data_IF_300106807260
#
_entry.id   IF_300106807260
#
_cell.length_a   1.000
_cell.length_b   1.000
_cell.length_c   1.000
_cell.angle_alpha   90.00
_cell.angle_beta   90.00
_cell.angle_gamma   90.00
#
_symmetry.space_group_name_H-M   'P 1'
#
loop_
_entity.id
_entity.type
_entity.pdbx_description
1 polymer ?
#
# COMPACT_ATOMS: atom_id res chain seq x y z
N UNK A 1 8.95 -14.11 -27.90
CA UNK A 1 7.61 -13.55 -27.88
C UNK A 1 7.85 -12.42 -29.27
N UNK A 2 7.05 -12.48 -30.34
CA UNK A 2 6.94 -11.55 -31.36
C UNK A 2 6.30 -10.13 -30.65
N UNK A 3 6.22 -9.39 -31.31
CA UNK A 3 6.07 -7.97 -30.85
C UNK A 3 4.59 -8.13 -30.65
N UNK A 4 3.84 -8.38 -31.48
CA UNK A 4 2.48 -8.44 -31.49
C UNK A 4 2.27 -9.33 -29.81
N UNK A 5 2.55 -10.58 -29.93
CA UNK A 5 2.37 -11.33 -28.61
C UNK A 5 2.89 -10.21 -26.83
N UNK A 6 3.33 -9.79 -27.37
CA UNK A 6 4.14 -8.56 -26.20
C UNK A 6 2.74 -7.72 -25.90
N UNK A 7 2.32 -7.10 -27.22
CA UNK A 7 1.22 -5.91 -26.70
C UNK A 7 0.36 -6.45 -26.38
N UNK A 8 -0.30 -7.86 -26.51
CA UNK A 8 -1.22 -8.66 -26.46
C UNK A 8 -1.50 -9.05 -24.93
N UNK A 9 0.05 -9.14 -24.46
CA UNK A 9 0.02 -9.15 -22.88
C UNK A 9 0.30 -7.65 -22.18
N UNK A 10 0.56 -7.07 -23.10
CA UNK A 10 0.44 -5.30 -21.88
C UNK A 10 -0.72 -5.28 -21.84
N UNK A 11 -1.94 -5.42 -23.07
CA UNK A 11 -2.96 -5.14 -23.31
C UNK A 11 -3.84 -5.97 -21.90
N UNK A 12 -3.86 -7.24 -21.76
CA UNK A 12 -4.11 -7.93 -20.39
C UNK A 12 -3.98 -7.87 -19.48
N UNK A 13 -2.70 -7.16 -19.27
CA UNK A 13 -2.09 -6.87 -18.01
C UNK A 13 -2.61 -5.39 -17.55
N UNK A 14 -2.56 -4.55 -18.66
CA UNK A 14 -3.77 -2.77 -18.41
C UNK A 14 -4.78 -3.56 -17.92
N UNK A 15 -5.47 -4.33 -18.58
CA UNK A 15 -6.94 -4.70 -17.95
C UNK A 15 -6.83 -5.40 -16.37
N UNK A 16 -6.22 -6.25 -16.16
CA UNK A 16 -5.97 -6.47 -15.17
C UNK A 16 -5.61 -5.64 -13.47
N UNK A 17 -4.66 -4.45 -14.27
CA UNK A 17 -4.18 -3.88 -13.10
C UNK A 17 -5.84 -2.95 -13.06
N UNK A 18 -6.37 -2.30 -14.03
CA UNK A 18 -7.94 -2.04 -13.89
C UNK A 18 -8.76 -2.35 -12.90
N UNK A 19 -8.95 -3.98 -13.04
CA UNK A 19 -9.93 -4.66 -12.31
C UNK A 19 -9.12 -4.88 -10.55
N UNK A 20 -8.29 -4.89 -10.48
CA UNK A 20 -7.34 -5.21 -9.10
C UNK A 20 -7.86 -3.55 -8.52
N UNK A 21 -7.67 -2.66 -9.05
CA UNK A 21 -7.71 -1.29 -8.78
C UNK A 21 -9.01 -0.91 -8.34
N UNK A 22 -10.12 -1.46 -9.48
CA UNK A 22 -11.73 -1.30 -8.81
C UNK A 22 -12.02 -1.99 -7.82
N UNK A 23 -11.59 -3.60 -7.45
CA UNK A 23 -11.83 -4.05 -6.73
C UNK A 23 -11.04 -3.62 -5.30
N UNK A 24 -9.91 -2.98 -5.80
CA UNK A 24 -9.19 -2.64 -3.90
C UNK A 24 -10.06 -1.51 -3.61
N UNK A 25 -10.49 0.09 -4.47
CA UNK A 25 -11.25 0.46 -4.25
C UNK A 25 -12.76 0.20 -3.73
N UNK A 26 -13.06 -1.17 -3.62
CA UNK A 26 -14.27 -1.23 -3.10
C UNK A 26 -14.29 -2.38 -1.95
N UNK A 27 -12.61 -2.66 -1.99
CA UNK A 27 -12.33 -3.46 -0.58
C UNK A 27 -11.69 -2.76 0.58
N UNK A 28 -11.55 -0.98 0.14
CA UNK A 28 -11.02 0.18 0.99
C UNK A 28 -12.34 0.81 1.17
N UNK A 29 -13.55 0.67 0.71
CA UNK A 29 -14.53 1.39 0.91
C UNK A 29 -15.54 0.30 1.73
N UNK A 30 -15.43 -0.63 2.04
CA UNK A 30 -16.19 -1.82 2.88
C UNK A 30 -14.88 -1.19 4.02
N UNK A 31 -13.62 -1.77 4.36
CA UNK A 31 -13.00 -1.05 5.33
C UNK A 31 -13.40 0.14 5.31
N UNK A 32 -13.35 1.39 4.98
CA UNK A 32 -13.91 2.60 5.32
C UNK A 32 -15.42 2.45 5.92
N UNK A 33 -15.74 1.67 5.50
CA UNK A 33 -17.76 1.09 6.41
C UNK A 33 -17.40 1.08 7.31
N UNK A 34 -16.42 -0.07 8.04
CA UNK A 34 -16.22 -1.37 9.02
C UNK A 34 -15.63 0.11 10.09
N UNK A 35 -14.59 1.12 9.77
CA UNK A 35 -14.19 1.54 10.23
C UNK A 35 -15.24 2.95 11.08
N UNK A 36 -15.76 3.49 10.52
CA UNK A 36 -16.94 4.10 10.58
C UNK A 36 -17.74 3.55 11.75
N UNK A 37 -18.10 2.81 11.13
CA UNK A 37 -18.97 1.76 12.53
C UNK A 37 -18.17 2.18 14.06
N UNK A 38 -17.10 1.00 13.77
CA UNK A 38 -16.36 1.10 15.20
C UNK A 38 -15.94 2.74 15.70
N UNK A 39 -15.74 3.76 14.75
CA UNK A 39 -15.38 5.13 15.38
C UNK A 39 -16.79 5.51 16.17
N UNK A 40 -17.81 5.26 15.68
CA UNK A 40 -18.97 5.47 16.17
C UNK A 40 -19.48 4.63 16.94
N UNK A 41 -19.13 3.49 17.56
CA UNK A 41 -19.08 2.71 18.67
C UNK A 41 -18.09 2.52 20.00
N UNK A 42 -17.13 3.71 19.17
CA UNK A 42 -15.71 4.24 19.74
C UNK A 42 -15.10 3.35 20.84
N UNK A 43 -15.03 1.80 20.26
CA UNK A 43 -14.62 0.40 20.52
C UNK A 43 -13.36 -0.06 19.67
N UNK A 44 -12.32 -0.17 20.91
CA UNK A 44 -10.90 -0.47 20.06
C UNK A 44 -10.99 -2.09 19.56
N UNK A 45 -12.02 -3.40 20.03
CA UNK A 45 -11.93 -4.63 19.51
C UNK A 45 -13.74 -4.87 19.39
N UNK A 46 -14.27 -5.11 18.29
CA UNK A 46 -15.26 -5.54 17.77
C UNK A 46 -15.16 -6.78 17.06
N UNK A 47 -16.37 -7.68 18.18
CA UNK A 47 -16.49 -9.14 17.77
C UNK A 47 -17.66 -9.11 16.84
N UNK A 48 -17.59 -9.18 15.67
CA UNK A 48 -18.32 -9.79 14.86
C UNK A 48 -18.55 -11.07 14.40
N UNK A 49 -19.31 -12.03 15.19
CA UNK A 49 -19.42 -13.39 15.28
C UNK A 49 -18.35 -13.90 15.60
N UNK A 50 -17.59 -14.48 14.14
CA UNK A 50 -16.55 -15.45 14.33
C UNK A 50 -14.94 -14.29 13.90
N UNK A 51 -15.70 -12.86 13.60
CA UNK A 51 -14.20 -12.44 12.94
C UNK A 51 -13.90 -10.89 14.55
N UNK A 52 -13.12 -10.83 14.62
CA UNK A 52 -12.45 -9.68 16.03
C UNK A 52 -11.85 -8.64 14.95
N UNK A 53 -12.17 -7.50 15.30
CA UNK A 53 -11.99 -6.59 14.18
C UNK A 53 -11.35 -5.85 15.00
N UNK A 54 -9.78 -5.27 15.11
CA UNK A 54 -9.46 -4.64 15.63
C UNK A 54 -8.77 -3.30 15.34
N UNK A 55 -9.24 -2.03 15.83
CA UNK A 55 -9.06 -0.83 15.24
C UNK A 55 -8.29 0.28 16.07
N UNK A 56 -7.24 -0.53 16.64
CA UNK A 56 -6.01 -0.23 17.50
C UNK A 56 -5.64 1.16 16.98
N UNK A 57 -5.08 2.14 17.52
CA UNK A 57 -4.46 3.77 16.70
C UNK A 57 -3.35 3.03 16.78
N UNK A 58 -2.45 2.15 15.98
CA UNK A 58 -1.02 2.05 15.49
C UNK A 58 -0.39 3.53 15.02
N UNK A 59 0.02 3.92 16.55
CA UNK A 59 1.22 4.95 15.91
C UNK A 59 2.30 4.72 15.41
N UNK A 60 2.24 4.48 13.77
CA UNK A 60 3.48 3.93 12.94
C UNK A 60 4.46 5.15 13.09
N UNK A 61 5.63 5.06 14.16
CA UNK A 61 6.71 5.87 13.79
C UNK A 61 7.55 6.05 12.64
N UNK A 62 6.82 6.34 11.23
CA UNK A 62 7.40 6.51 10.25
C UNK A 62 8.86 7.27 10.40
N UNK A 63 10.14 7.01 10.13
CA UNK A 63 11.24 7.35 10.08
C UNK A 63 11.24 8.41 9.27
N UNK A 64 11.54 9.90 9.42
CA UNK A 64 11.45 11.35 8.86
C UNK A 64 12.87 10.93 8.05
N UNK A 65 13.05 10.25 6.99
CA UNK A 65 14.47 10.43 5.95
C UNK A 65 14.40 11.62 5.69
N UNK A 66 13.59 12.28 5.54
CA UNK A 66 13.94 13.75 5.07
C UNK A 66 14.27 14.78 5.92
N UNK A 67 13.76 14.84 6.76
CA UNK A 67 14.57 15.74 8.26
C UNK A 67 16.11 15.53 8.32
N UNK A 68 15.79 13.84 8.45
CA UNK A 68 17.30 13.07 8.82
C UNK A 68 18.50 13.21 7.89
N UNK A 69 18.40 13.30 6.41
CA UNK A 69 19.02 13.85 5.35
C UNK A 69 19.65 15.13 5.13
N UNK A 70 18.65 15.90 5.81
CA UNK A 70 18.88 17.63 6.12
C UNK A 70 20.16 17.97 7.16
N UNK A 71 19.63 17.22 7.84
CA UNK A 71 20.66 17.08 9.89
C UNK A 71 21.78 16.70 9.66
N UNK A 72 21.44 15.27 9.06
CA UNK A 72 22.68 14.36 9.33
C UNK A 72 23.07 13.83 7.39
N UNK A 73 23.44 14.45 6.60
CA UNK A 73 23.74 14.31 5.54
C UNK A 73 24.60 12.94 5.03
N UNK A 74 26.00 13.18 6.22
CA UNK A 74 26.91 12.27 6.05
C UNK A 74 26.64 11.14 6.79
N UNK A 75 25.79 10.72 7.48
CA UNK A 75 25.43 9.56 8.47
C UNK A 75 24.38 8.56 7.29
N UNK A 76 23.79 9.80 6.63
CA UNK A 76 22.84 8.86 5.49
C UNK A 76 23.36 8.33 4.53
N UNK A 77 24.36 8.80 4.03
CA UNK A 77 25.41 8.56 3.25
C UNK A 77 25.92 6.84 3.42
N UNK A 78 26.15 7.22 4.65
CA UNK A 78 26.93 5.78 5.73
C UNK A 78 26.09 4.77 5.71
N UNK A 79 24.72 5.35 5.67
CA UNK A 79 23.39 3.73 6.15
C UNK A 79 22.93 3.77 4.97
N UNK A 80 23.50 4.36 3.70
CA UNK A 80 22.21 4.02 2.44
C UNK A 80 23.31 2.83 1.68
N UNK A 81 22.31 1.76 2.09
CA UNK A 81 22.88 0.62 1.14
C UNK A 81 22.33 0.94 -0.61
N UNK A 82 23.02 0.75 -1.53
CA UNK A 82 22.58 1.29 -2.72
C UNK A 82 21.98 -0.47 -3.30
N UNK A 83 20.90 -0.37 -3.44
CA UNK A 83 20.18 -1.86 -4.05
C UNK A 83 19.42 -1.48 -5.31
N UNK A 84 20.21 -2.49 -6.11
CA UNK A 84 19.84 -2.40 -7.52
C UNK A 84 18.09 -2.78 -7.34
N UNK A 85 17.04 -2.49 -7.75
CA UNK A 85 15.85 -3.37 -8.00
C UNK A 85 15.72 -3.04 -9.30
N UNK A 86 15.20 -3.86 -10.11
CA UNK A 86 14.55 -3.89 -11.01
C UNK A 86 13.57 -3.55 -11.56
N UNK A 87 13.20 -2.02 -11.88
CA UNK A 87 11.72 -1.82 -12.30
C UNK A 87 11.15 -2.52 -13.41
N UNK A 88 10.04 -3.15 -13.14
CA UNK A 88 9.07 -3.19 -14.49
C UNK A 88 8.32 -2.02 -14.73
N UNK A 89 8.54 -1.64 -15.81
CA UNK A 89 6.99 -0.66 -16.03
C UNK A 89 6.96 -0.27 -17.17
N UNK A 90 5.68 -0.04 -17.87
CA UNK A 90 4.99 -0.16 -18.70
C UNK A 90 4.68 1.08 -19.16
N UNK A 91 5.24 1.86 -19.94
CA UNK A 91 4.88 3.56 -20.19
C UNK A 91 4.10 3.69 -21.96
#
# INVERSE_FOLDING_TARGET
>A
MSNNEIIRNIEALAEWETIIEDAKAEAEAIRDMLKAEMLEQNTEELEAGAYIIRWTSVLSQRFDTTAFKKSHADMYKEYTKQVSSRRFSIC
#
